data_IF_123389950924
#
_entry.id   IF_123389950924
#
_cell.length_a   1.000
_cell.length_b   1.000
_cell.length_c   1.000
_cell.angle_alpha   90.00
_cell.angle_beta   90.00
_cell.angle_gamma   90.00
#
_symmetry.space_group_name_H-M   'P 1'
#
loop_
_entity.id
_entity.type
_entity.pdbx_description
1 polymer ?
#
# COMPACT_ATOMS: atom_id res chain seq x y z
N UNK A 1 4.10 9.06 10.81
CA UNK A 1 4.62 7.80 9.79
C UNK A 1 3.79 7.13 9.59
N UNK A 2 3.70 6.10 8.00
CA UNK A 2 2.80 5.24 7.78
C UNK A 2 3.47 3.90 8.65
N UNK A 3 1.57 3.52 9.13
CA UNK A 3 1.91 1.84 9.56
C UNK A 3 1.17 0.80 8.93
N UNK A 4 1.13 -0.11 9.29
CA UNK A 4 0.70 -1.13 8.59
C UNK A 4 -1.15 -1.12 8.65
N UNK A 5 -1.48 -0.85 9.67
CA UNK A 5 -2.82 -0.43 9.95
C UNK A 5 -3.23 0.63 9.27
N UNK A 6 -2.72 1.63 9.13
CA UNK A 6 -2.94 3.05 7.97
C UNK A 6 -3.31 2.26 6.72
N UNK A 7 -2.24 1.30 6.45
CA UNK A 7 -2.03 0.49 4.98
C UNK A 7 -3.39 0.14 4.70
N UNK A 8 -3.58 -1.16 5.41
CA UNK A 8 -4.74 -1.44 5.74
C UNK A 8 -6.03 -1.33 5.92
N UNK A 9 -6.44 0.56 6.16
CA UNK A 9 -7.35 0.85 6.80
C UNK A 9 -7.80 1.34 5.02
N UNK A 10 -6.72 1.99 4.38
CA UNK A 10 -6.73 2.45 3.39
C UNK A 10 -7.06 1.50 2.01
N UNK A 11 -6.82 -0.14 2.13
CA UNK A 11 -7.55 -0.83 1.08
C UNK A 11 -8.50 -1.00 1.24
N UNK A 12 -9.43 -0.28 1.61
CA UNK A 12 -11.30 -1.02 1.54
C UNK A 12 -11.42 -0.95 0.02
N UNK A 13 -10.54 -1.11 -0.75
CA UNK A 13 -10.67 -1.50 -1.95
C UNK A 13 -9.21 -1.69 -2.80
N UNK A 14 -9.19 -2.40 -4.17
CA UNK A 14 -7.79 -1.95 -4.51
C UNK A 14 -7.28 -1.01 -5.13
N UNK A 15 -6.06 -0.62 -4.98
CA UNK A 15 -5.10 0.81 -5.08
C UNK A 15 -4.23 0.65 -5.30
N UNK A 16 -3.94 1.77 -6.67
CA UNK A 16 -2.27 1.38 -7.04
C UNK A 16 -1.55 2.60 -5.69
N UNK A 17 -0.11 2.36 -6.16
CA UNK A 17 0.68 2.88 -5.24
C UNK A 17 0.27 3.83 -4.61
N UNK A 18 0.43 4.62 -6.01
CA UNK A 18 -0.18 6.20 -5.73
C UNK A 18 -1.05 6.73 -5.11
N UNK A 19 -2.30 6.11 -5.49
CA UNK A 19 -3.26 6.22 -4.50
C UNK A 19 -3.30 6.13 -2.86
N UNK A 20 -2.60 5.08 -2.66
CA UNK A 20 -2.53 4.73 -1.68
C UNK A 20 -1.32 6.00 -0.76
N UNK A 21 -0.61 6.26 -1.18
CA UNK A 21 0.27 7.39 -0.97
C UNK A 21 -0.55 8.72 -0.49
N UNK A 22 -1.47 9.21 -1.35
CA UNK A 22 -1.75 10.53 -1.36
C UNK A 22 -3.26 9.66 -0.06
N UNK A 23 -3.33 8.56 -0.06
CA UNK A 23 -4.19 8.55 1.95
C UNK A 23 -3.44 8.32 2.99
N UNK A 24 -2.55 7.48 2.75
CA UNK A 24 -1.61 7.92 4.08
C UNK A 24 -0.66 8.51 4.18
N UNK A 25 0.10 8.96 3.18
CA UNK A 25 1.11 9.50 3.41
C UNK A 25 1.22 10.98 2.58
N UNK A 26 0.14 11.97 2.16
CA UNK A 26 0.29 12.75 1.18
C UNK A 26 1.58 14.01 1.04
N UNK A 27 1.77 14.06 2.23
CA UNK A 27 3.09 15.15 2.09
C UNK A 27 4.22 13.92 1.54
N UNK A 28 4.20 13.11 1.34
CA UNK A 28 5.74 12.52 1.17
C UNK A 28 5.48 12.55 -0.61
N UNK A 29 6.86 12.83 -1.20
CA UNK A 29 7.24 13.10 -2.71
C UNK A 29 7.70 11.39 -3.52
N UNK A 30 7.70 10.93 -2.61
CA UNK A 30 8.51 9.47 -3.02
C UNK A 30 7.53 8.30 -2.07
N UNK A 31 7.86 6.78 -3.18
CA UNK A 31 6.87 6.09 -2.37
C UNK A 31 7.62 4.87 -2.03
N UNK A 32 8.58 5.17 -1.96
CA UNK A 32 9.90 3.93 -1.52
C UNK A 32 9.78 3.42 -0.49
N UNK A 33 9.14 4.43 0.48
CA UNK A 33 9.05 3.98 1.84
C UNK A 33 7.85 3.24 2.12
N UNK A 34 6.69 3.34 1.21
CA UNK A 34 5.40 2.76 0.99
C UNK A 34 5.40 1.39 0.21
N UNK A 35 6.42 1.68 -0.33
CA UNK A 35 6.63 0.47 -1.46
C UNK A 35 7.37 -0.77 -0.34
N UNK A 36 8.65 -0.33 -0.07
CA UNK A 36 9.39 -1.10 1.36
C UNK A 36 8.15 -2.01 2.37
N UNK A 37 7.27 -0.79 2.75
CA UNK A 37 6.21 -1.51 3.70
C UNK A 37 5.36 -2.40 2.97
N UNK A 38 4.76 -2.09 1.99
CA UNK A 38 4.41 -3.17 1.37
C UNK A 38 4.56 -4.57 0.76
N UNK A 39 5.87 -4.44 0.28
CA UNK A 39 6.61 -5.33 0.75
C UNK A 39 6.93 -6.48 1.47
N UNK A 40 7.04 -5.52 2.38
CA UNK A 40 7.22 -6.71 3.91
C UNK A 40 5.87 -7.44 4.28
N UNK A 41 4.72 -6.30 4.26
CA UNK A 41 3.07 -6.88 4.27
C UNK A 41 2.43 -8.08 3.30
N UNK A 42 3.40 -8.47 2.36
CA UNK A 42 2.46 -8.53 0.94
C UNK A 42 4.02 -10.49 1.84
N UNK A 43 5.12 -10.39 1.64
CA UNK A 43 5.29 -11.35 2.76
C UNK A 43 4.74 -11.83 3.74
N UNK A 44 4.29 -11.18 4.87
CA UNK A 44 3.92 -11.70 5.68
C UNK A 44 2.36 -11.94 5.59
N UNK A 45 1.64 -12.01 4.16
CA UNK A 45 0.48 -12.61 3.83
C UNK A 45 -0.58 -11.75 4.20
N UNK A 46 -0.29 -10.08 4.49
CA UNK A 46 -1.35 -9.11 5.25
C UNK A 46 -1.89 -8.21 3.60
N UNK A 47 -1.13 -8.14 2.80
CA UNK A 47 -1.54 -7.76 1.25
C UNK A 47 -1.62 -8.44 -0.02
N UNK A 48 -1.77 -8.67 -1.35
CA UNK A 48 -1.45 -9.04 -2.39
C UNK A 48 -1.30 -7.62 -3.21
N UNK A 49 -0.41 -7.93 -4.76
CA UNK A 49 0.05 -7.12 -5.67
C UNK A 49 -0.85 -7.95 -6.75
N UNK A 50 -1.72 -7.01 -7.73
CA UNK A 50 -2.24 -7.70 -8.65
C UNK A 50 -1.88 -7.52 -10.00
N UNK A 51 -0.82 -7.81 -10.73
CA UNK A 51 0.26 -7.53 -11.36
C UNK A 51 -0.77 -7.53 -13.17
N UNK A 52 -2.09 -7.37 -13.12
CA UNK A 52 -2.58 -6.88 -14.21
C UNK A 52 -3.38 -5.97 -14.17
N UNK A 53 -3.70 -5.24 -12.83
CA UNK A 53 -4.04 -4.08 -12.71
C UNK A 53 -3.61 -3.15 -12.19
N UNK A 54 -1.97 -3.63 -11.80
CA UNK A 54 -1.25 -2.64 -10.72
C UNK A 54 -1.91 -2.67 -9.70
N UNK A 55 -2.50 -2.93 -8.62
CA UNK A 55 -3.25 -2.28 -7.64
C UNK A 55 -2.87 -3.29 -6.24
N UNK A 56 -2.60 -2.79 -5.15
CA UNK A 56 -2.69 -3.52 -4.23
C UNK A 56 -3.98 -3.57 -3.33
N UNK A 57 -4.35 -4.82 -2.59
CA UNK A 57 -5.40 -5.04 -1.86
C UNK A 57 -5.05 -6.00 -0.76
N UNK A 58 -5.88 -5.70 0.01
CA UNK A 58 -6.16 -6.73 1.31
C UNK A 58 -6.18 -8.26 0.59
N UNK A 59 -5.11 -9.27 1.67
CA UNK A 59 -5.22 -10.47 1.09
C UNK A 59 -6.38 -11.09 1.39
#
# INVERSE_FOLDING_TARGET
MTTEEDVLAALDKPRAIYSLQQRVDPGNKSTDALQDLLMHMRAEGKVKFDINNGRWSKA
#
